data_IF_509238829326
#
_entry.id   IF_509238829326
#
_cell.length_a   1.000
_cell.length_b   1.000
_cell.length_c   1.000
_cell.angle_alpha   90.00
_cell.angle_beta   90.00
_cell.angle_gamma   90.00
#
_symmetry.space_group_name_H-M   'P 1'
#
loop_
_entity.id
_entity.type
_entity.pdbx_description
1 polymer ?
#
# COMPACT_ATOMS: atom_id res chain seq x y z
N UNK A 1 -10.11 -3.40 4.06
CA UNK A 1 -9.13 -2.72 3.87
C UNK A 1 -8.94 -3.47 2.20
N UNK A 2 -9.59 -4.22 1.59
CA UNK A 2 -9.94 -5.36 0.71
C UNK A 2 -8.53 -4.94 -0.84
N UNK A 3 -7.88 -3.58 -0.38
CA UNK A 3 -7.29 -3.50 -1.97
C UNK A 3 -8.03 -3.38 -3.20
N UNK A 4 -9.28 -3.41 -3.06
CA UNK A 4 -9.86 -3.26 -4.61
C UNK A 4 -9.73 -1.36 -5.06
N UNK A 5 -9.83 -1.15 -6.13
CA UNK A 5 -9.84 0.45 -6.23
C UNK A 5 -11.90 0.42 -6.19
N UNK A 6 -12.74 1.00 -5.78
CA UNK A 6 -14.12 1.28 -6.40
C UNK A 6 -14.01 3.07 -6.86
N UNK A 7 -15.10 3.04 -8.18
CA UNK A 7 -15.44 4.43 -8.46
C UNK A 7 -16.78 4.21 -8.57
N UNK A 8 -17.44 5.43 -7.87
CA UNK A 8 -18.49 5.86 -7.97
C UNK A 8 -18.87 7.18 -8.26
N UNK A 9 -19.92 7.48 -8.81
CA UNK A 9 -20.77 9.06 -9.30
C UNK A 9 -20.74 9.56 -7.67
N UNK A 10 -20.01 11.02 -8.10
CA UNK A 10 -19.86 11.49 -6.90
C UNK A 10 -21.23 12.26 -6.11
N UNK A 11 -22.43 12.66 -7.27
CA UNK A 11 -23.24 13.13 -7.21
C UNK A 11 -24.39 12.20 -6.81
N UNK A 12 -24.57 10.93 -7.25
CA UNK A 12 -25.32 9.76 -7.28
C UNK A 12 -25.63 8.72 -6.11
N UNK A 13 -23.93 8.29 -6.09
CA UNK A 13 -23.21 7.62 -5.18
C UNK A 13 -23.48 6.24 -6.74
N UNK A 14 -24.15 6.42 -7.72
CA UNK A 14 -24.05 5.18 -8.60
C UNK A 14 -22.81 4.58 -8.54
N UNK A 15 -22.56 2.93 -8.57
CA UNK A 15 -21.22 2.27 -8.61
C UNK A 15 -21.18 2.22 -9.91
N UNK A 16 -19.65 2.50 -10.69
CA UNK A 16 -19.33 2.86 -11.75
C UNK A 16 -18.76 1.18 -12.07
N UNK A 17 -17.20 1.32 -11.24
CA UNK A 17 -16.63 0.00 -11.97
C UNK A 17 -15.54 -0.51 -10.52
N UNK A 18 -15.32 -1.51 -10.74
CA UNK A 18 -14.37 -1.69 -9.56
C UNK A 18 -13.13 -2.34 -9.92
N UNK A 19 -11.90 -2.29 -9.57
CA UNK A 19 -10.78 -2.67 -10.37
C UNK A 19 -10.14 -4.04 -9.19
N UNK A 20 -9.84 -4.93 -9.21
CA UNK A 20 -8.72 -5.52 -8.43
C UNK A 20 -7.60 -5.09 -8.62
N UNK A 21 -6.49 -4.88 -7.15
CA UNK A 21 -5.21 -4.79 -7.62
C UNK A 21 -4.19 -5.47 -6.83
N UNK A 22 -4.65 -6.13 -5.88
CA UNK A 22 -3.16 -6.92 -4.74
C UNK A 22 -4.19 -7.82 -4.58
N UNK A 23 -3.39 -9.16 -4.37
CA UNK A 23 -4.14 -10.75 -3.97
C UNK A 23 -5.26 -10.47 -2.91
N UNK A 24 -6.22 -10.73 -3.21
CA UNK A 24 -7.53 -10.93 -2.15
C UNK A 24 -8.09 -11.84 -2.59
N UNK A 25 -8.57 -12.25 -1.03
CA UNK A 25 -9.77 -13.48 -0.70
C UNK A 25 -11.06 -13.15 -0.30
N UNK A 26 -11.44 -12.37 0.44
CA UNK A 26 -11.98 -11.39 1.20
C UNK A 26 -13.70 -11.01 0.34
N UNK A 27 -13.23 -11.03 -1.02
CA UNK A 27 -14.32 -10.77 -2.07
C UNK A 27 -14.87 -11.48 -2.75
N UNK A 28 -16.08 -12.90 -2.73
CA UNK A 28 -15.91 -13.62 -4.02
C UNK A 28 -16.59 -13.14 -5.42
N UNK A 29 -17.30 -12.25 -5.31
CA UNK A 29 -18.20 -11.45 -6.32
C UNK A 29 -18.05 -9.81 -5.80
N UNK A 30 -18.32 -9.40 -7.33
CA UNK A 30 -19.02 -8.03 -7.40
C UNK A 30 -20.19 -7.70 -8.83
N UNK A 31 -21.34 -7.69 -8.37
CA UNK A 31 -21.73 -7.57 -9.60
C UNK A 31 -21.57 -6.11 -9.98
N UNK A 32 -21.03 -6.03 -11.16
CA UNK A 32 -20.79 -4.94 -12.62
C UNK A 32 -21.68 -4.09 -12.63
N UNK A 33 -22.91 -4.73 -11.88
CA UNK A 33 -23.80 -3.49 -12.59
C UNK A 33 -24.33 -2.37 -11.55
N UNK A 34 -24.31 -3.05 -10.50
CA UNK A 34 -25.11 -2.63 -9.10
C UNK A 34 -23.55 -2.13 -7.92
N UNK A 35 -22.69 -2.69 -8.01
CA UNK A 35 -21.62 -3.01 -7.23
C UNK A 35 -21.44 -4.07 -5.87
N UNK A 36 -22.94 -4.46 -5.62
CA UNK A 36 -22.76 -5.60 -5.03
C UNK A 36 -22.42 -6.74 -4.66
N UNK A 37 -21.59 -6.68 -3.15
CA UNK A 37 -20.39 -7.27 -2.70
C UNK A 37 -20.99 -8.22 -2.43
N UNK A 38 -20.88 -9.60 -3.02
CA UNK A 38 -20.40 -11.24 -2.34
C UNK A 38 -19.30 -11.57 -1.47
N UNK A 39 -19.54 -11.52 -0.20
CA UNK A 39 -18.37 -11.67 0.73
C UNK A 39 -17.88 -13.37 0.16
N UNK A 40 -16.96 -13.23 0.47
CA UNK A 40 -16.51 -14.82 0.73
C UNK A 40 -16.93 -15.58 1.46
N UNK A 41 -17.40 -16.92 2.19
CA UNK A 41 -17.87 -17.24 3.13
C UNK A 41 -16.71 -18.19 3.96
N UNK A 42 -15.88 -18.42 3.30
CA UNK A 42 -14.44 -19.28 3.81
C UNK A 42 -13.84 -18.84 4.54
N UNK A 43 -13.90 -17.05 4.64
CA UNK A 43 -12.49 -16.25 5.61
C UNK A 43 -13.55 -15.71 6.43
N UNK A 44 -15.00 -15.92 6.52
CA UNK A 44 -15.72 -15.62 7.57
C UNK A 44 -15.62 -16.33 8.90
N UNK A 45 -15.03 -16.16 9.95
CA UNK A 45 -15.04 -16.86 10.89
C UNK A 45 -16.80 -16.89 11.91
N UNK A 46 -16.58 -18.54 12.22
CA UNK A 46 -18.36 -18.79 12.39
C UNK A 46 -17.84 -19.11 13.92
N UNK A 47 -16.95 -19.42 14.64
CA UNK A 47 -16.89 -19.85 16.19
C UNK A 47 -15.37 -18.75 16.70
N UNK A 48 -15.36 -18.93 17.72
CA UNK A 48 -14.09 -18.98 18.67
C UNK A 48 -13.18 -19.94 18.11
N UNK A 49 -11.65 -20.16 18.58
CA UNK A 49 -10.66 -20.70 17.88
C UNK A 49 -10.73 -21.10 16.08
N UNK A 50 -11.71 -20.34 15.49
CA UNK A 50 -11.50 -21.00 13.91
C UNK A 50 -10.02 -19.87 13.74
N UNK A 51 -9.43 -21.14 12.84
CA UNK A 51 -8.56 -20.23 11.44
C UNK A 51 -8.80 -19.84 10.58
N UNK A 52 -8.85 -19.46 9.39
CA UNK A 52 -8.52 -18.61 8.33
C UNK A 52 -7.50 -18.33 7.49
N UNK A 53 -7.12 -18.27 6.25
CA UNK A 53 -6.09 -17.67 5.35
C UNK A 53 -6.64 -16.58 5.02
N UNK A 54 -6.61 -15.41 4.96
CA UNK A 54 -6.81 -14.26 4.66
C UNK A 54 -5.81 -13.25 4.09
N UNK A 55 -6.28 -12.60 2.65
CA UNK A 55 -5.95 -11.46 1.72
C UNK A 55 -6.42 -10.84 1.42
N UNK A 56 -6.29 -9.23 1.40
CA UNK A 56 -5.17 -8.44 1.78
C UNK A 56 -5.45 -9.17 3.92
N UNK A 57 -4.76 -8.94 4.61
CA UNK A 57 -4.44 -8.79 6.55
C UNK A 57 -5.56 -7.82 6.67
N UNK A 58 -5.55 -7.43 8.24
CA UNK A 58 -6.15 -6.28 8.49
C UNK A 58 -5.29 -5.14 8.01
N UNK A 59 -4.27 -5.24 7.70
CA UNK A 59 -3.34 -4.00 7.29
C UNK A 59 -4.16 -3.64 5.93
N UNK A 60 -4.76 -4.40 5.59
CA UNK A 60 -5.41 -4.10 4.09
C UNK A 60 -4.27 -4.43 2.89
N UNK A 61 -5.01 -4.36 1.38
CA UNK A 61 -3.73 -3.96 0.33
C UNK A 61 -3.97 -2.73 0.69
N UNK A 62 -4.49 -1.66 0.92
CA UNK A 62 -3.91 -0.45 1.04
C UNK A 62 -4.72 0.11 2.21
N UNK A 63 -3.86 0.93 2.86
CA UNK A 63 -4.22 1.50 4.30
C UNK A 63 -3.97 2.66 3.99
N UNK A 64 -3.15 3.55 4.76
CA UNK A 64 -3.66 5.40 5.32
C UNK A 64 -2.42 6.09 4.17
N UNK A 65 -1.80 4.97 3.30
CA UNK A 65 -0.43 5.50 2.64
C UNK A 65 -1.31 6.54 1.51
N UNK A 66 -1.20 8.08 1.04
CA UNK A 66 -2.03 8.66 0.07
C UNK A 66 -1.86 7.77 -1.19
N UNK A 67 -2.61 8.37 -2.17
CA UNK A 67 -2.33 7.69 -3.47
C UNK A 67 -2.16 9.15 -4.50
N UNK A 68 -1.95 9.13 -5.39
CA UNK A 68 -1.89 10.55 -6.10
C UNK A 68 -3.03 10.17 -7.64
N UNK A 69 -3.66 11.53 -7.76
CA UNK A 69 -3.89 11.27 -9.16
C UNK A 69 -3.26 12.60 -10.12
N UNK A 70 -3.25 12.02 -11.45
CA UNK A 70 -2.84 13.37 -12.71
C UNK A 70 -4.03 13.85 -13.67
N UNK A 71 -4.02 14.65 -13.28
CA UNK A 71 -5.58 14.95 -14.84
C UNK A 71 -4.59 15.27 -16.25
N UNK A 72 -3.07 15.28 -16.04
CA UNK A 72 -2.78 15.26 -17.60
C UNK A 72 -2.69 13.75 -18.38
N UNK A 73 -2.52 12.69 -17.19
CA UNK A 73 -2.61 11.21 -17.80
C UNK A 73 -4.04 10.69 -17.47
N UNK A 74 -4.75 11.49 -16.85
CA UNK A 74 -6.35 11.13 -16.16
C UNK A 74 -6.18 9.08 -15.59
N UNK A 75 -5.19 9.63 -15.23
CA UNK A 75 -4.85 8.49 -14.10
C UNK A 75 -5.06 8.19 -12.93
N UNK A 76 -5.25 7.66 -11.38
CA UNK A 76 -4.76 7.15 -10.23
C UNK A 76 -3.20 6.33 -9.86
N UNK A 77 -2.61 6.67 -9.17
CA UNK A 77 -1.66 6.31 -8.74
C UNK A 77 -1.78 6.12 -7.08
N UNK A 78 -1.61 4.78 -7.24
CA UNK A 78 -1.58 4.11 -5.82
C UNK A 78 -0.61 3.11 -5.39
N UNK A 79 -0.02 3.21 -4.00
CA UNK A 79 0.73 2.46 -3.63
C UNK A 79 -0.23 1.17 -2.54
N UNK A 80 0.11 0.25 -2.95
CA UNK A 80 -0.32 -1.20 -2.43
C UNK A 80 0.54 -2.15 -1.82
N UNK A 81 -0.24 -2.90 -1.38
CA UNK A 81 0.93 -3.81 -0.31
C UNK A 81 0.15 -5.19 -0.55
N UNK A 82 1.20 -6.10 -0.60
CA UNK A 82 1.27 -7.94 -0.99
C UNK A 82 1.20 -8.22 0.36
N UNK A 83 -0.34 -8.38 1.14
CA UNK A 83 -0.34 -9.07 2.56
C UNK A 83 -1.43 -10.33 2.88
N UNK A 84 -1.01 -10.92 3.48
CA UNK A 84 -1.81 -12.29 3.68
C UNK A 84 -1.25 -12.81 5.25
N UNK A 85 -2.26 -13.08 5.38
CA UNK A 85 -2.35 -14.18 6.83
C UNK A 85 -3.01 -15.55 7.19
N UNK A 86 -2.72 -15.89 8.00
CA UNK A 86 -3.21 -16.84 8.90
C UNK A 86 -3.68 -16.32 10.57
N UNK A 87 -4.87 -16.55 10.36
CA UNK A 87 -5.93 -15.56 11.32
C UNK A 87 -6.60 -16.43 12.33
N UNK A 88 -6.29 -16.74 13.84
CA UNK A 88 -6.91 -16.90 14.39
C UNK A 88 -7.54 -16.48 14.86
N UNK A 89 -9.22 -16.69 15.50
CA UNK A 89 -10.29 -15.59 16.25
C UNK A 89 -9.78 -16.19 17.49
N UNK A 90 -9.90 -15.84 18.57
CA UNK A 90 -9.30 -16.54 19.89
C UNK A 90 -9.45 -14.89 20.71
N UNK A 91 -10.18 -15.52 21.92
CA UNK A 91 -10.20 -14.47 23.31
C UNK A 91 -8.80 -14.76 24.32
N UNK A 92 -7.90 -15.38 23.96
CA UNK A 92 -7.02 -15.84 24.61
C UNK A 92 -5.64 -16.56 23.92
N UNK A 93 -5.06 -15.48 23.98
CA UNK A 93 -3.29 -14.98 23.24
C UNK A 93 -2.35 -16.12 24.22
N UNK A 94 -2.18 -16.49 25.07
CA UNK A 94 -1.60 -17.47 25.99
C UNK A 94 -1.89 -18.80 25.71
N UNK A 95 -3.04 -19.16 24.63
CA UNK A 95 -3.10 -20.95 24.19
C UNK A 95 -1.70 -21.13 23.18
N UNK A 96 -1.41 -22.67 23.24
CA UNK A 96 -0.14 -22.97 22.06
C UNK A 96 -0.58 -22.41 20.61
N UNK A 97 -1.59 -22.37 20.30
CA UNK A 97 -2.21 -22.10 19.18
C UNK A 97 -2.39 -20.75 18.51
N UNK A 98 -2.61 -19.55 19.83
CA UNK A 98 -2.17 -18.12 19.62
C UNK A 98 -0.91 -17.58 19.20
N UNK A 99 0.01 -18.69 20.33
CA UNK A 99 1.20 -18.49 20.21
C UNK A 99 1.93 -18.80 19.14
N UNK A 100 1.79 -20.01 18.34
CA UNK A 100 2.20 -20.54 17.05
C UNK A 100 2.03 -19.61 16.37
N UNK A 101 0.95 -18.70 16.20
CA UNK A 101 0.75 -17.96 15.48
C UNK A 101 1.70 -16.16 15.59
N UNK A 102 1.79 -15.94 17.04
CA UNK A 102 2.33 -14.58 17.31
C UNK A 102 3.78 -14.37 17.79
N UNK A 103 4.19 -15.68 18.22
CA UNK A 103 5.64 -15.94 18.71
C UNK A 103 6.66 -16.05 17.83
N UNK A 104 8.14 -16.15 17.53
CA UNK A 104 8.94 -16.14 16.98
C UNK A 104 8.79 -15.91 15.75
N UNK A 105 10.07 -15.85 14.62
CA UNK A 105 9.72 -15.79 12.75
C UNK A 105 9.20 -14.32 12.68
N UNK A 106 8.44 -13.57 11.87
CA UNK A 106 8.19 -12.28 11.64
C UNK A 106 6.78 -12.06 11.66
N UNK A 107 6.41 -11.32 11.34
CA UNK A 107 4.86 -11.13 10.78
C UNK A 107 3.94 -11.40 12.19
N UNK A 108 4.41 -12.05 12.90
CA UNK A 108 3.46 -12.34 14.34
C UNK A 108 2.77 -10.95 15.27
N UNK A 109 1.37 -11.28 15.33
CA UNK A 109 0.43 -9.76 15.60
C UNK A 109 -0.61 -10.37 16.12
N UNK A 110 -0.94 -10.29 17.39
CA UNK A 110 -2.19 -10.12 18.72
C UNK A 110 -3.09 -8.80 18.50
N UNK A 111 -3.89 -8.45 18.37
CA UNK A 111 -5.06 -8.02 18.36
C UNK A 111 -6.23 -7.91 18.42
N UNK A 112 -7.32 -7.31 18.72
CA UNK A 112 -8.90 -7.17 18.25
C UNK A 112 -9.49 -8.86 18.70
N UNK A 113 -8.79 -9.66 19.29
CA UNK A 113 -9.15 -10.81 19.47
C UNK A 113 -8.75 -11.94 17.95
N UNK A 114 -7.63 -11.11 17.81
CA UNK A 114 -7.10 -11.95 16.35
C UNK A 114 -5.49 -12.49 16.87
N UNK A 115 -5.67 -13.52 16.69
CA UNK A 115 -3.63 -14.10 16.67
C UNK A 115 -3.31 -14.48 14.97
N UNK A 116 -2.42 -13.65 14.82
CA UNK A 116 -2.07 -14.25 13.66
C UNK A 116 -0.73 -14.03 12.94
N UNK A 117 -0.34 -14.83 12.01
CA UNK A 117 1.49 -14.83 11.42
C UNK A 117 0.95 -13.85 9.96
N UNK A 118 1.42 -12.91 9.60
CA UNK A 118 1.29 -12.15 8.42
C UNK A 118 2.51 -12.96 8.00
N UNK A 119 2.28 -12.67 6.70
CA UNK A 119 3.23 -13.06 5.25
C UNK A 119 3.14 -12.17 4.09
N UNK A 120 3.66 -12.34 3.46
CA UNK A 120 3.67 -11.95 1.42
C UNK A 120 2.42 -13.07 1.07
N UNK A 121 2.05 -11.96 0.26
CA UNK A 121 1.06 -12.66 -0.50
C UNK A 121 1.90 -14.07 -0.74
N UNK A 122 0.70 -14.64 -1.21
CA UNK A 122 1.78 -16.40 -2.19
C UNK A 122 2.05 -15.73 -3.30
N UNK A 123 2.96 -16.53 -4.20
CA UNK A 123 3.14 -16.18 -5.78
C UNK A 123 3.85 -14.86 -5.91
N UNK A 124 4.46 -14.16 -5.04
CA UNK A 124 5.17 -12.51 -4.94
C UNK A 124 6.60 -12.80 -3.79
N UNK A 125 7.91 -12.30 -4.08
CA UNK A 125 8.40 -11.53 -3.40
C UNK A 125 8.54 -10.28 -2.72
N UNK A 126 7.41 -9.53 -3.78
CA UNK A 126 7.77 -8.06 -3.56
C UNK A 126 6.32 -7.82 -2.69
N UNK A 127 6.92 -7.04 -1.59
CA UNK A 127 5.27 -6.36 -0.59
C UNK A 127 4.96 -5.20 -0.63
N UNK A 128 5.65 -4.69 -1.45
CA UNK A 128 5.09 -3.09 -1.95
C UNK A 128 4.98 -3.23 -3.78
N UNK A 129 3.99 -2.27 -4.24
CA UNK A 129 3.50 -2.04 -5.41
C UNK A 129 3.14 -0.63 -5.45
N UNK A 130 3.26 0.47 -6.81
CA UNK A 130 2.70 1.24 -7.15
C UNK A 130 2.04 0.86 -8.13
N UNK A 131 0.29 1.04 -8.79
CA UNK A 131 -0.10 0.41 -9.82
C UNK A 131 -0.83 2.13 -10.55
N UNK A 132 -0.64 2.80 -11.49
CA UNK A 132 -1.62 3.33 -12.57
C UNK A 132 -2.55 3.01 -12.79
N UNK A 133 -3.59 3.36 -12.69
CA UNK A 133 -5.00 2.53 -12.90
C UNK A 133 -5.41 3.73 -13.50
N UNK A 134 -6.06 4.14 -14.85
CA UNK A 134 -7.29 4.40 -15.07
C UNK A 134 -8.24 5.37 -14.13
N UNK A 135 -8.80 6.54 -14.75
CA UNK A 135 -10.09 6.77 -13.67
C UNK A 135 -11.11 6.81 -15.00
N UNK A 136 -11.07 6.41 -15.47
CA UNK A 136 -11.98 6.48 -16.81
C UNK A 136 -12.23 4.98 -16.74
N UNK A 137 -11.50 4.13 -16.94
CA UNK A 137 -11.50 2.40 -17.14
C UNK A 137 -11.71 1.58 -16.43
N UNK A 138 -10.66 1.98 -14.86
CA UNK A 138 -10.57 1.06 -14.50
C UNK A 138 -8.88 0.02 -14.39
N UNK A 139 -8.63 0.29 -15.83
CA UNK A 139 -7.47 -0.65 -16.82
C UNK A 139 -6.21 -0.29 -15.21
N UNK A 140 -5.27 -0.96 -15.35
CA UNK A 140 -3.64 -1.20 -15.12
C UNK A 140 -3.45 -0.65 -16.06
N UNK A 141 -2.41 0.45 -16.62
CA UNK A 141 -1.22 0.96 -17.58
C UNK A 141 0.04 0.17 -16.99
N UNK A 142 0.41 0.71 -15.72
CA UNK A 142 1.77 0.28 -15.75
C UNK A 142 1.91 -0.55 -13.97
N UNK A 143 2.54 -1.12 -13.88
CA UNK A 143 2.73 -1.60 -12.34
C UNK A 143 4.70 -1.76 -12.08
N UNK A 144 4.57 -0.88 -11.03
CA UNK A 144 5.88 -1.03 -10.85
C UNK A 144 6.52 -2.36 -8.97
N UNK A 145 6.87 -2.51 -8.59
CA UNK A 145 7.09 -3.36 -8.06
C UNK A 145 8.03 -3.38 -7.09
N UNK A 146 8.32 -3.75 -5.59
CA UNK A 146 8.96 -3.44 -5.18
C UNK A 146 9.29 -4.26 -3.47
N UNK A 147 10.83 -5.14 -3.08
CA UNK A 147 10.49 -5.28 -1.81
C UNK A 147 10.37 -5.23 -0.89
N UNK A 148 10.42 -3.45 -0.67
CA UNK A 148 9.90 -2.57 0.66
C UNK A 148 8.36 -2.54 0.70
N UNK A 149 7.68 -2.30 1.79
CA UNK A 149 6.45 -1.78 1.40
C UNK A 149 6.25 -0.15 0.62
N UNK A 150 5.59 -0.03 -0.49
CA UNK A 150 4.88 1.51 -0.80
C UNK A 150 4.62 2.41 -0.07
N UNK A 151 5.06 3.51 0.03
CA UNK A 151 4.59 4.65 0.70
C UNK A 151 4.07 5.93 0.19
N UNK A 152 3.25 6.77 0.86
CA UNK A 152 1.85 7.91 0.27
C UNK A 152 2.96 8.65 -1.44
N UNK A 153 2.31 8.98 -2.07
CA UNK A 153 2.70 9.64 -3.81
C UNK A 153 2.07 10.77 -3.61
N UNK A 154 3.00 11.47 -4.64
CA UNK A 154 2.33 13.00 -4.72
C UNK A 154 2.63 13.10 -6.66
N UNK A 155 1.59 13.14 -7.44
CA UNK A 155 1.82 13.83 -8.39
C UNK A 155 1.91 15.32 -8.81
N UNK A 156 2.48 15.73 -9.82
CA UNK A 156 2.63 17.12 -10.27
C UNK A 156 2.77 17.46 -12.12
N UNK A 157 2.53 18.60 -12.20
CA UNK A 157 2.29 18.96 -13.59
C UNK A 157 3.39 18.32 -14.44
N UNK A 158 4.69 18.39 -14.05
CA UNK A 158 5.67 18.09 -15.12
C UNK A 158 5.76 16.50 -15.56
N UNK A 159 5.01 15.63 -15.42
CA UNK A 159 4.99 13.80 -15.94
C UNK A 159 5.80 13.55 -14.67
N UNK A 160 5.59 13.43 -13.38
CA UNK A 160 6.08 13.03 -12.31
C UNK A 160 5.38 12.67 -11.11
N UNK A 161 5.65 11.43 -10.69
CA UNK A 161 4.96 10.89 -9.46
C UNK A 161 6.50 10.89 -8.32
N UNK A 162 6.34 11.24 -7.33
CA UNK A 162 7.32 11.56 -6.21
C UNK A 162 6.76 10.57 -4.84
N UNK A 163 7.47 9.60 -5.07
CA UNK A 163 7.24 8.35 -3.48
C UNK A 163 7.96 8.04 -2.88
N UNK A 164 7.60 7.29 -1.70
CA UNK A 164 8.92 6.45 -1.26
C UNK A 164 8.68 5.33 -1.05
N UNK A 165 9.72 4.40 -0.19
CA UNK A 165 9.24 3.31 0.79
C UNK A 165 9.54 2.84 2.16
N UNK A 166 9.41 1.67 2.57
CA UNK A 166 9.40 1.20 4.18
C UNK A 166 11.13 1.01 4.20
N UNK A 167 12.01 0.76 3.26
CA UNK A 167 13.75 0.97 3.41
C UNK A 167 14.44 1.82 2.42
N UNK A 168 13.64 3.21 2.96
CA UNK A 168 14.16 4.56 2.50
C UNK A 168 14.11 4.99 1.56
N UNK A 169 14.19 4.18 0.03
CA UNK A 169 14.07 4.78 -1.17
C UNK A 169 12.90 6.00 -1.48
N UNK A 170 13.82 6.98 -1.82
CA UNK A 170 12.62 7.77 -2.35
C UNK A 170 12.74 7.99 -3.69
N UNK A 171 12.13 8.27 -4.98
CA UNK A 171 11.94 7.62 -6.24
C UNK A 171 10.79 9.23 -7.02
N UNK A 172 11.86 9.68 -8.07
CA UNK A 172 10.61 9.99 -9.15
C UNK A 172 10.58 9.41 -10.04
N UNK A 173 9.23 8.64 -10.66
CA UNK A 173 8.89 8.41 -11.59
C UNK A 173 8.37 9.01 -12.70
N UNK A 174 8.82 8.47 -13.78
CA UNK A 174 7.72 9.17 -14.96
C UNK A 174 6.17 8.62 -14.56
N UNK A 175 5.14 9.28 -15.23
CA UNK A 175 4.18 9.38 -14.45
C UNK A 175 3.09 8.44 -15.74
N UNK A 176 3.66 8.46 -16.82
CA UNK A 176 2.71 7.14 -18.27
C UNK A 176 3.50 6.24 -18.02
N UNK A 177 4.75 5.89 -17.58
CA UNK A 177 5.56 4.45 -18.10
C UNK A 177 5.61 3.44 -16.56
N UNK A 178 6.22 4.85 -15.24
CA UNK A 178 6.58 4.22 -14.04
C UNK A 178 7.97 4.14 -13.82
N UNK A 179 8.56 4.47 -15.00
CA UNK A 179 10.17 4.38 -15.16
C UNK A 179 10.74 5.02 -14.04
N UNK A 180 11.49 4.51 -13.05
CA UNK A 180 12.60 5.22 -12.14
C UNK A 180 13.24 6.20 -12.85
N UNK A 181 13.22 7.81 -12.58
CA UNK A 181 14.26 8.41 -13.48
C UNK A 181 14.84 8.97 -12.45
N UNK A 182 14.71 8.84 -10.69
CA UNK A 182 15.43 9.45 -10.07
C UNK A 182 15.64 8.65 -8.91
N UNK A 183 16.51 8.37 -8.02
CA UNK A 183 16.31 7.88 -6.48
C UNK A 183 17.30 8.23 -5.72
N UNK A 184 16.61 8.64 -4.19
CA UNK A 184 17.90 8.31 -3.23
C UNK A 184 17.65 7.30 -1.86
N UNK A 185 18.08 7.15 -1.20
CA UNK A 185 18.15 6.80 -0.03
C UNK A 185 18.46 7.65 1.16
N UNK A 186 17.24 8.05 2.12
CA UNK A 186 17.07 8.72 3.42
C UNK A 186 16.95 7.92 4.40
N UNK A 187 18.00 7.23 4.16
CA UNK A 187 18.79 6.16 5.38
C UNK A 187 17.23 5.84 6.64
N UNK A 188 15.83 5.56 6.51
CA UNK A 188 14.81 5.29 7.35
C UNK A 188 13.71 5.36 6.73
N UNK A 189 12.65 4.61 6.83
CA UNK A 189 11.35 4.61 6.39
C UNK A 189 10.84 6.17 5.40
N UNK A 190 10.50 6.16 4.74
CA UNK A 190 9.87 7.19 3.87
C UNK A 190 8.36 7.19 4.19
N UNK A 191 7.81 7.68 5.40
CA UNK A 191 6.44 7.28 6.12
C UNK A 191 5.66 8.50 6.18
N UNK A 192 6.08 9.62 5.90
CA UNK A 192 5.71 10.92 5.34
C UNK A 192 4.69 10.82 4.10
N UNK A 193 4.16 11.87 3.97
CA UNK A 193 3.40 12.14 2.61
C UNK A 193 4.03 13.42 1.61
N UNK A 194 4.86 13.22 1.12
CA UNK A 194 5.51 13.58 0.09
C UNK A 194 4.38 15.15 -0.73
N UNK A 195 5.10 15.88 -0.41
CA UNK A 195 4.55 17.24 -1.23
C UNK A 195 5.13 18.10 -2.07
N UNK A 196 4.77 19.03 -2.97
CA UNK A 196 5.84 20.15 -3.62
C UNK A 196 5.28 21.66 -3.70
N UNK A 197 6.11 22.35 -3.23
CA UNK A 197 5.61 23.88 -3.28
C UNK A 197 6.43 24.74 -3.64
N UNK A 198 6.38 25.74 -4.00
CA UNK A 198 6.92 26.91 -4.86
C UNK A 198 7.73 28.09 -3.67
N UNK A 199 8.81 28.08 -4.05
CA UNK A 199 9.21 30.20 -2.69
C UNK A 199 10.10 30.68 -3.94
N UNK A 200 10.06 32.28 -4.10
CA UNK A 200 10.68 32.88 -5.27
C UNK A 200 10.54 32.15 -6.69
N UNK A 201 9.91 31.55 -7.43
CA UNK A 201 10.22 31.22 -8.36
C UNK A 201 10.51 29.77 -8.33
N UNK A 202 11.16 29.10 -7.24
CA UNK A 202 11.92 28.07 -7.19
C UNK A 202 11.00 26.55 -6.80
N UNK A 203 10.50 25.48 -7.43
CA UNK A 203 9.50 24.15 -7.07
C UNK A 203 10.70 24.02 -5.79
N UNK A 204 9.54 23.25 -4.86
CA UNK A 204 10.98 22.51 -3.86
C UNK A 204 9.85 20.64 -3.70
N UNK A 205 10.27 19.68 -3.42
CA UNK A 205 9.61 18.70 -3.15
C UNK A 205 10.48 18.37 -1.62
N UNK A 206 9.10 18.04 -0.57
CA UNK A 206 9.46 17.83 0.54
C UNK A 206 8.60 16.54 1.11
N UNK A 207 9.50 15.67 2.03
CA UNK A 207 8.97 14.38 2.53
C UNK A 207 9.93 14.21 3.50
N UNK A 208 8.81 13.41 4.84
CA UNK A 208 9.35 13.19 6.12
C UNK A 208 9.89 11.45 6.05
N UNK A 209 10.85 11.23 6.92
CA UNK A 209 11.44 9.75 7.21
C UNK A 209 10.75 9.82 8.67
N UNK A 210 10.35 8.20 8.90
CA UNK A 210 10.50 8.03 10.07
C UNK A 210 10.07 6.68 10.43
N UNK A 211 9.74 6.07 11.73
CA UNK A 211 9.74 4.41 11.98
C UNK A 211 8.63 4.21 11.12
N UNK A 212 8.94 2.88 10.32
CA UNK A 212 7.90 2.04 9.49
C UNK A 212 7.45 0.78 10.32
N UNK A 213 5.76 0.68 9.59
CA UNK A 213 5.11 -0.51 10.27
C UNK A 213 5.47 -1.59 9.73
N UNK A 214 5.55 -2.92 10.25
CA UNK A 214 5.43 -4.09 9.52
C UNK A 214 6.45 -4.77 8.97
N UNK A 215 7.16 -5.44 9.82
CA UNK A 215 8.46 -6.20 9.19
C UNK A 215 8.17 -7.42 8.31
N UNK A 216 7.85 -7.89 7.20
CA UNK A 216 7.67 -9.19 6.48
C UNK A 216 9.12 -9.04 5.36
N UNK A 217 10.05 -8.18 5.31
CA UNK A 217 11.76 -8.40 5.08
C UNK A 217 12.39 -8.07 5.74
N UNK A 218 13.00 -8.94 6.11
CA UNK A 218 13.74 -9.05 7.33
C UNK A 218 15.22 -8.63 6.90
N UNK A 219 15.46 -8.90 5.68
CA UNK A 219 16.92 -8.14 5.16
C UNK A 219 17.14 -6.80 4.60
N UNK A 220 15.79 -6.31 4.82
CA UNK A 220 15.72 -4.41 4.91
C UNK A 220 15.96 -4.21 6.23
N UNK A 221 17.06 -3.30 6.13
CA UNK A 221 17.13 -2.62 7.44
C UNK A 221 17.34 -1.49 7.69
N UNK A 222 15.93 -0.10 7.43
CA UNK A 222 15.71 0.61 7.40
C UNK A 222 16.56 1.43 8.75
N UNK A 223 16.86 2.58 8.84
CA UNK A 223 17.28 3.02 10.16
C UNK A 223 15.86 3.56 10.89
N UNK A 224 15.57 3.96 12.13
CA UNK A 224 14.68 5.06 12.92
C UNK A 224 14.39 6.11 12.69
N UNK A 225 15.43 6.88 11.81
CA UNK A 225 15.46 8.16 12.04
C UNK A 225 14.18 9.10 11.81
N UNK A 226 14.24 10.78 12.12
CA UNK A 226 12.54 10.94 11.92
C UNK A 226 13.26 12.26 11.13
N UNK A 227 13.19 12.94 10.09
CA UNK A 227 13.89 13.78 9.53
C UNK A 227 12.73 14.38 8.00
N UNK A 228 13.31 15.71 8.44
CA UNK A 228 12.69 16.64 7.17
C UNK A 228 13.63 16.56 6.08
N UNK A 229 13.75 15.90 4.61
CA UNK A 229 13.96 16.45 3.40
C UNK A 229 13.88 17.05 2.45
N UNK A 230 14.12 18.21 1.63
CA UNK A 230 14.01 18.82 1.04
C UNK A 230 14.83 18.92 -0.17
N UNK A 231 14.38 18.61 -1.41
CA UNK A 231 14.96 18.54 -2.47
C UNK A 231 14.67 19.79 -3.55
N UNK A 232 15.35 20.04 -4.05
CA UNK A 232 15.33 21.21 -5.50
C UNK A 232 16.24 20.59 -6.38
N UNK A 233 16.16 21.28 -7.46
CA UNK A 233 17.12 21.13 -9.03
C UNK A 233 18.40 22.31 -8.54
N UNK A 234 19.18 21.85 -8.77
CA UNK A 234 20.32 23.07 -8.64
C UNK A 234 20.47 24.21 -9.13
N UNK A 235 20.57 25.54 -8.61
CA UNK A 235 20.60 26.41 -9.28
C UNK A 235 21.58 26.48 -10.97
N UNK A 236 20.84 26.99 -11.78
CA UNK A 236 21.59 27.31 -12.82
C UNK A 236 22.19 28.48 -12.62
N UNK A 237 23.46 28.12 -13.01
CA UNK A 237 24.59 29.57 -12.65
C UNK A 237 24.44 30.09 -14.51
#
# INVERSE_FOLDING_TARGET
KTGLVYTLDRETGEFLWATPTVRQNVIDNIDGATGAVTVNPEVVFRQAEQEVFVCPTWAGGKDWEAGAYSPLTNTMYYPLRNTCATMLATADFETDRAQALTRGGQGGLAIYSLAARHQIAPDTENLGTVRAISAETGETSWLFETRAGTMSLVATGGGLIFGGDANGRFRAFDDETGEVLWEVNLGSSVSGYPITYAVDGRQYVAVNTGAGSLNLTPELRPGRGTDLFVFALPNRD
#
